data_IF_989736935022
#
_entry.id   IF_989736935022
#
_cell.length_a   1.000
_cell.length_b   1.000
_cell.length_c   1.000
_cell.angle_alpha   90.00
_cell.angle_beta   90.00
_cell.angle_gamma   90.00
#
_symmetry.space_group_name_H-M   'P 1'
#
loop_
_entity.id
_entity.type
_entity.pdbx_description
1 polymer ?
#
# COMPACT_ATOMS: atom_id res chain seq x y z
N UNK A 1 -6.83 -2.40 3.89
CA UNK A 1 -6.41 -3.06 4.71
C UNK A 1 -6.52 -4.43 4.34
N UNK A 2 -6.84 -5.00 4.02
CA UNK A 2 -6.93 -6.55 3.27
C UNK A 2 -5.88 -7.12 3.01
N UNK A 3 -5.08 -6.37 2.28
CA UNK A 3 -4.13 -6.42 1.19
C UNK A 3 -2.43 -6.48 2.05
N UNK A 4 -2.57 -5.66 3.46
CA UNK A 4 -1.84 -5.29 4.04
C UNK A 4 -1.64 -6.55 5.30
N UNK A 5 -2.80 -6.95 5.35
CA UNK A 5 -3.48 -8.12 5.87
C UNK A 5 -2.35 -9.27 5.69
N UNK A 6 -3.18 -9.61 4.17
CA UNK A 6 -2.67 -10.77 3.51
C UNK A 6 -0.86 -10.54 3.74
N UNK A 7 -0.39 -9.41 3.10
CA UNK A 7 1.28 -9.22 3.08
C UNK A 7 1.65 -9.71 4.35
N UNK A 8 1.03 -9.42 5.54
CA UNK A 8 1.44 -9.74 7.28
C UNK A 8 1.41 -11.78 7.40
N UNK A 9 -0.04 -11.70 6.80
CA UNK A 9 -0.08 -13.49 6.98
C UNK A 9 0.78 -13.99 6.11
N UNK A 10 1.05 -13.84 5.07
CA UNK A 10 1.81 -14.61 4.13
C UNK A 10 3.69 -14.55 4.89
N UNK A 11 3.71 -13.94 5.40
CA UNK A 11 5.02 -13.75 5.96
C UNK A 11 4.99 -15.08 7.29
N UNK A 12 6.23 -15.79 7.26
CA UNK A 12 6.79 -16.29 8.36
C UNK A 12 7.49 -15.88 9.58
N UNK A 13 7.85 -14.66 9.58
CA UNK A 13 7.78 -13.62 10.70
C UNK A 13 7.16 -12.28 10.49
N UNK A 14 7.07 -12.10 11.40
CA UNK A 14 5.83 -10.71 11.05
C UNK A 14 6.95 -9.55 11.37
N UNK A 15 6.93 -8.19 11.05
CA UNK A 15 7.82 -7.23 10.72
C UNK A 15 7.58 -6.71 12.22
N UNK A 16 8.58 -6.04 12.43
CA UNK A 16 8.70 -5.56 14.12
C UNK A 16 7.58 -3.97 13.72
N UNK A 17 6.87 -3.78 14.28
CA UNK A 17 5.07 -2.76 14.43
C UNK A 17 4.50 -2.93 13.44
N UNK A 18 4.39 -4.51 12.96
CA UNK A 18 3.16 -4.34 11.89
C UNK A 18 3.54 -3.08 10.36
N UNK A 19 4.71 -3.42 10.10
CA UNK A 19 5.09 -2.39 9.38
C UNK A 19 5.24 -3.43 7.84
N UNK A 20 4.44 -2.78 6.85
CA UNK A 20 4.51 -3.62 5.18
C UNK A 20 5.33 -2.46 4.64
N UNK A 21 5.39 -2.93 3.51
CA UNK A 21 6.32 -1.76 2.39
C UNK A 21 5.32 -1.65 1.62
N UNK A 22 5.27 0.16 1.09
CA UNK A 22 4.19 0.59 0.23
C UNK A 22 4.02 -0.11 -0.78
N UNK A 23 5.08 -0.36 -1.43
CA UNK A 23 5.35 -1.19 -3.36
C UNK A 23 4.80 -2.45 -2.82
N UNK A 24 5.30 -3.24 -1.66
CA UNK A 24 4.47 -4.59 -1.87
C UNK A 24 2.51 -4.78 -1.35
N UNK A 25 2.07 -3.53 -0.32
CA UNK A 25 0.96 -3.70 -0.46
C UNK A 25 0.70 -2.96 -1.42
N UNK A 26 0.80 -2.12 -2.42
CA UNK A 26 0.40 -1.63 -3.86
C UNK A 26 0.49 -2.99 -4.92
N UNK A 27 1.27 -3.79 -4.81
CA UNK A 27 1.59 -5.20 -5.28
C UNK A 27 0.22 -6.27 -4.66
N UNK A 28 0.03 -6.26 -3.71
CA UNK A 28 -1.14 -7.06 -3.09
C UNK A 28 -2.24 -6.51 -3.19
N UNK A 29 -2.60 -5.14 -3.49
CA UNK A 29 -3.85 -4.70 -3.61
C UNK A 29 -4.05 -4.99 -5.25
N UNK A 30 -3.26 -4.53 -6.11
CA UNK A 30 -2.99 -5.46 -7.73
C UNK A 30 -3.76 -6.37 -7.68
N UNK A 31 -3.33 -7.15 -6.67
CA UNK A 31 -3.98 -8.74 -7.36
C UNK A 31 -5.30 -8.79 -6.61
N UNK A 32 -5.66 -8.05 -5.11
CA UNK A 32 -7.17 -8.40 -5.14
C UNK A 32 -7.93 -7.83 -5.56
N UNK A 33 -7.69 -6.80 -6.82
CA UNK A 33 -8.18 -6.42 -7.72
C UNK A 33 -8.64 -7.04 -9.01
N UNK A 34 -7.99 -8.60 -9.31
CA UNK A 34 -7.71 -9.51 -10.06
C UNK A 34 -9.31 -10.14 -9.88
N UNK A 35 -9.93 -10.47 -11.48
CA UNK A 35 -11.08 -10.88 -11.94
C UNK A 35 -11.04 -12.37 -11.69
N UNK A 36 -12.06 -13.17 -11.21
CA UNK A 36 -11.68 -14.65 -11.24
C UNK A 36 -11.31 -14.99 -12.29
N UNK A 37 -12.01 -14.66 -13.71
CA UNK A 37 -11.02 -15.07 -14.79
C UNK A 37 -9.20 -15.46 -15.11
N UNK A 38 -8.75 -13.95 -14.30
CA UNK A 38 -7.21 -14.06 -14.06
C UNK A 38 -7.09 -15.29 -13.23
N UNK A 39 -7.58 -15.62 -11.50
CA UNK A 39 -7.29 -16.72 -11.44
C UNK A 39 -7.55 -17.99 -11.41
N UNK A 40 -8.70 -17.76 -12.31
CA UNK A 40 -8.63 -19.41 -13.23
C UNK A 40 -7.57 -19.50 -14.52
N UNK A 41 -7.83 -19.12 -14.80
CA UNK A 41 -6.47 -18.49 -15.78
C UNK A 41 -5.68 -17.54 -16.21
N UNK A 42 -4.36 -17.49 -15.59
CA UNK A 42 -3.79 -16.34 -15.61
C UNK A 42 -3.00 -16.20 -16.77
N UNK A 43 -2.83 -15.00 -17.49
CA UNK A 43 -2.55 -14.21 -18.69
C UNK A 43 -2.44 -13.12 -18.73
N UNK A 44 -1.38 -12.11 -19.76
CA UNK A 44 -1.52 -10.89 -19.31
C UNK A 44 -2.86 -10.11 -20.17
N UNK A 45 -3.62 -11.06 -20.69
CA UNK A 45 -4.98 -10.59 -21.35
C UNK A 45 -6.08 -10.28 -20.25
N UNK A 46 -5.74 -11.57 -19.24
CA UNK A 46 -6.73 -11.96 -18.26
C UNK A 46 -5.90 -10.86 -17.52
N UNK A 47 -4.44 -10.32 -16.71
CA UNK A 47 -4.82 -9.45 -15.97
C UNK A 47 -4.93 -7.84 -15.86
N UNK A 48 -5.48 -7.72 -14.75
CA UNK A 48 -6.09 -5.70 -15.17
C UNK A 48 -5.14 -5.26 -14.30
N UNK A 49 -4.66 -4.37 -14.83
CA UNK A 49 -3.50 -3.56 -14.49
C UNK A 49 -4.15 -2.55 -12.81
N UNK A 50 -3.34 -1.96 -11.56
CA UNK A 50 -3.58 -1.20 -10.85
C UNK A 50 -2.75 -0.23 -11.42
N UNK A 51 -2.66 1.25 -11.60
CA UNK A 51 -1.83 1.76 -12.60
C UNK A 51 -1.14 2.57 -11.25
N UNK A 52 -0.45 3.06 -11.26
CA UNK A 52 0.72 3.65 -10.04
C UNK A 52 0.09 4.91 -9.72
N UNK A 53 -0.61 5.96 -10.56
CA UNK A 53 -0.90 7.15 -10.39
C UNK A 53 -2.53 6.56 -9.88
N UNK A 54 -3.00 6.02 -10.01
CA UNK A 54 -4.22 5.91 -9.56
C UNK A 54 -4.33 5.25 -7.87
N UNK A 55 -3.12 4.52 -7.79
CA UNK A 55 -2.63 4.14 -6.22
C UNK A 55 -1.91 5.56 -5.34
N UNK A 56 -0.97 6.02 -5.90
CA UNK A 56 -0.64 7.39 -5.39
C UNK A 56 -1.95 8.18 -5.11
N UNK A 57 -2.77 8.47 -5.94
CA UNK A 57 -3.92 9.71 -6.04
C UNK A 57 -5.12 8.78 -4.74
N UNK A 58 -5.06 7.55 -4.63
CA UNK A 58 -5.99 6.84 -3.73
C UNK A 58 -4.76 6.84 -2.60
N UNK A 59 -3.76 7.09 -2.17
CA UNK A 59 -3.05 7.10 -0.94
C UNK A 59 -3.16 8.67 -0.07
N UNK A 60 -3.22 9.83 -1.91
CA UNK A 60 -3.55 11.09 -0.86
C UNK A 60 -4.46 11.10 -0.56
N UNK A 61 -5.59 10.50 -1.01
CA UNK A 61 -6.77 10.95 -0.07
C UNK A 61 -7.08 10.22 0.69
N UNK A 62 -6.96 9.01 1.52
CA UNK A 62 -6.45 8.76 2.47
C UNK A 62 -5.89 9.21 3.42
N UNK A 63 -4.31 10.51 2.87
CA UNK A 63 -3.93 11.14 4.04
C UNK A 63 -4.93 12.66 4.15
N UNK A 64 -5.49 12.95 2.73
CA UNK A 64 -6.23 14.53 3.56
C UNK A 64 -7.36 13.82 3.73
N UNK A 65 -7.70 12.88 4.38
CA UNK A 65 -9.20 12.71 5.23
C UNK A 65 -8.73 12.79 6.44
N UNK A 66 -7.69 12.68 6.78
CA UNK A 66 -7.16 13.03 8.15
C UNK A 66 -7.65 11.88 9.27
N UNK A 67 -8.45 10.83 8.92
CA UNK A 67 -9.50 10.55 9.89
C UNK A 67 -9.31 8.68 9.51
N UNK A 68 -8.35 8.06 9.75
CA UNK A 68 -8.84 6.75 9.47
C UNK A 68 -8.44 5.60 10.10
N UNK A 69 -8.29 6.09 11.65
CA UNK A 69 -9.13 4.91 12.31
C UNK A 69 -10.25 4.25 11.73
N UNK A 70 -9.40 3.25 11.06
CA UNK A 70 -10.24 1.98 10.46
C UNK A 70 -10.82 1.11 11.58
N UNK A 71 -12.29 0.56 11.20
CA UNK A 71 -12.42 -0.59 12.35
C UNK A 71 -11.86 -1.91 11.70
N UNK A 72 -11.34 -2.64 12.47
CA UNK A 72 -10.32 -3.58 12.24
C UNK A 72 -10.14 -4.57 12.66
N UNK A 73 -11.11 -5.64 12.98
CA UNK A 73 -11.54 -6.82 13.49
C UNK A 73 -12.29 -6.45 15.11
N UNK A 74 -13.49 -5.29 14.84
CA UNK A 74 -14.04 -4.40 15.99
C UNK A 74 -13.26 -3.39 16.80
N UNK A 75 -11.85 -3.35 16.10
CA UNK A 75 -10.72 -2.30 17.02
C UNK A 75 -10.90 -1.11 15.92
N UNK A 76 -10.67 -0.24 16.15
CA UNK A 76 -10.37 1.15 15.47
C UNK A 76 -8.66 1.53 15.28
N UNK A 77 -8.35 1.21 14.59
CA UNK A 77 -6.35 1.54 14.22
C UNK A 77 -6.28 2.39 12.95
N UNK A 78 -5.33 3.24 13.24
CA UNK A 78 -5.19 4.53 12.53
C UNK A 78 -4.30 4.20 11.91
N UNK A 79 -4.67 4.18 9.80
CA UNK A 79 -3.37 4.28 9.65
C UNK A 79 -2.64 5.12 9.18
N UNK A 80 -1.45 4.92 9.10
CA UNK A 80 -0.21 5.92 9.23
C UNK A 80 0.99 5.66 8.04
N UNK A 81 1.82 5.83 7.35
CA UNK A 81 2.59 6.00 6.60
C UNK A 81 3.93 6.40 6.88
N UNK A 82 5.04 5.71 6.96
CA UNK A 82 6.44 5.60 7.56
C UNK A 82 7.38 6.74 5.64
N UNK A 83 7.64 7.40 6.28
CA UNK A 83 8.82 8.27 5.68
C UNK A 83 9.63 7.57 5.51
N UNK A 84 10.22 7.53 4.12
CA UNK A 84 11.77 6.82 3.70
C UNK A 84 13.02 7.44 3.58
N UNK A 85 13.52 6.93 4.61
CA UNK A 85 15.13 7.24 4.45
C UNK A 85 15.65 7.31 2.69
N UNK A 86 16.90 8.09 3.26
CA UNK A 86 17.51 8.46 2.02
C UNK A 86 18.20 7.42 0.54
N UNK A 87 18.34 6.57 1.04
CA UNK A 87 18.50 4.94 0.81
C UNK A 87 17.48 4.51 -0.03
N UNK A 88 16.25 4.30 0.65
CA UNK A 88 14.85 3.71 0.29
C UNK A 88 13.88 5.22 -0.55
N UNK A 89 14.23 6.09 -0.66
CA UNK A 89 14.14 7.19 -1.33
C UNK A 89 14.64 7.01 -3.19
N UNK A 90 15.76 6.50 -3.14
CA UNK A 90 16.98 6.06 -4.37
C UNK A 90 16.20 5.21 -4.85
N UNK A 91 15.29 4.57 -4.08
CA UNK A 91 14.83 2.47 -4.56
C UNK A 91 13.43 3.08 -5.06
N UNK A 92 12.73 2.95 -6.04
CA UNK A 92 11.87 3.02 -6.59
C UNK A 92 10.68 1.82 -6.65
N UNK A 93 11.50 0.49 -6.08
CA UNK A 93 10.77 -0.78 -5.41
C UNK A 93 10.74 -0.60 -4.06
N UNK A 94 10.95 0.21 -3.45
CA UNK A 94 10.92 0.07 -1.65
C UNK A 94 9.77 1.74 -1.84
N UNK A 95 10.02 2.70 -1.92
CA UNK A 95 9.56 3.81 -1.66
C UNK A 95 8.55 4.39 -3.32
N UNK A 96 7.27 5.18 -2.64
CA UNK A 96 6.28 6.18 -3.59
C UNK A 96 6.57 7.72 -3.19
N UNK A 97 6.90 8.16 -4.03
CA UNK A 97 6.64 9.68 -3.89
C UNK A 97 5.01 9.78 -3.68
N UNK A 98 4.56 10.72 -2.81
CA UNK A 98 3.03 11.45 -2.60
C UNK A 98 3.46 12.79 -2.77
N UNK A 99 2.55 13.48 -3.60
CA UNK A 99 2.34 14.82 -3.39
C UNK A 99 1.77 15.69 -2.16
N UNK A 100 2.38 16.43 -1.25
CA UNK A 100 1.81 16.84 -0.13
C UNK A 100 1.35 18.81 -0.18
N UNK A 101 1.91 18.96 -1.47
CA UNK A 101 1.01 20.19 -2.10
C UNK A 101 1.24 20.23 -3.01
N UNK A 102 1.01 21.47 -4.07
CA UNK A 102 1.28 21.54 -5.34
C UNK A 102 2.69 21.64 -6.13
N UNK A 103 3.44 22.20 -5.01
CA UNK A 103 5.03 22.11 -5.53
C UNK A 103 6.31 21.29 -4.71
N UNK A 104 5.51 20.30 -3.90
CA UNK A 104 6.19 19.78 -3.04
C UNK A 104 5.35 18.25 -2.47
N UNK A 105 6.38 17.52 -2.04
CA UNK A 105 6.09 15.87 -1.58
C UNK A 105 7.03 14.98 -0.77
N UNK A 106 6.75 14.20 -0.87
CA UNK A 106 7.42 13.12 -0.22
C UNK A 106 7.32 11.56 -0.36
N UNK A 107 8.96 11.01 -0.25
CA UNK A 107 9.06 9.58 -0.10
C UNK A 107 8.18 8.87 1.02
N UNK A 108 7.32 7.97 0.64
CA UNK A 108 7.11 6.90 1.84
C UNK A 108 7.70 5.51 1.38
N UNK A 109 7.69 4.83 2.69
CA UNK A 109 8.48 3.36 2.12
C UNK A 109 7.32 2.22 2.94
N UNK A 110 6.52 2.75 3.76
CA UNK A 110 6.01 1.36 4.62
C UNK A 110 4.44 2.14 5.11
N UNK A 111 3.53 1.01 5.37
CA UNK A 111 2.19 1.09 5.44
C UNK A 111 2.14 0.62 7.26
N UNK A 112 1.55 1.36 7.97
CA UNK A 112 1.42 0.25 9.49
C UNK A 112 -0.14 0.73 9.63
N UNK A 113 -0.79 -0.14 10.18
CA UNK A 113 -1.97 0.11 11.03
C UNK A 113 -2.02 0.08 12.55
N UNK A 114 -1.69 0.99 13.73
CA UNK A 114 -1.56 1.19 15.11
C UNK A 114 -2.95 1.45 15.34
#
# INVERSE_FOLDING_TARGET
YRAWDDCIKKRDRRPGGGRINIVEAYSQLTLNRQSARFWNAPSRSTFKDYERDLFVRDMVLLQERNATTLIVEGEQRSFRLGVATKSQADQATRSIWLPQNAVDGQYYSDITFD
#
